data_IF_149117983288
#
_entry.id   IF_149117983288
#
_cell.length_a   1.000
_cell.length_b   1.000
_cell.length_c   1.000
_cell.angle_alpha   90.00
_cell.angle_beta   90.00
_cell.angle_gamma   90.00
#
_symmetry.space_group_name_H-M   'P 1'
#
loop_
_entity.id
_entity.type
_entity.pdbx_description
1 polymer ?
#
# COMPACT_ATOMS: atom_id res chain seq x y z
N UNK A 1 -2.26 -2.68 10.83
CA UNK A 1 -3.65 -3.05 11.39
C UNK A 1 -3.84 -4.28 9.87
N UNK A 2 -3.86 -5.15 10.02
CA UNK A 2 -4.59 -6.50 8.90
C UNK A 2 -5.96 -6.67 9.53
N UNK A 3 -6.75 -6.53 8.52
CA UNK A 3 -8.19 -6.77 8.31
C UNK A 3 -8.58 -8.13 8.77
N UNK A 4 -9.34 -8.04 9.62
CA UNK A 4 -10.13 -9.47 10.18
C UNK A 4 -10.85 -10.10 8.88
N UNK A 5 -9.59 -11.48 8.69
CA UNK A 5 -10.38 -12.38 7.17
C UNK A 5 -11.45 -12.91 8.03
N UNK A 6 -11.29 -13.25 9.19
CA UNK A 6 -13.00 -14.12 9.50
C UNK A 6 -13.86 -13.56 9.57
N UNK A 7 -14.19 -12.16 10.11
CA UNK A 7 -15.12 -10.94 9.68
C UNK A 7 -15.04 -10.74 8.45
N UNK A 8 -14.38 -10.47 7.31
CA UNK A 8 -14.54 -10.20 6.34
C UNK A 8 -15.41 -11.21 5.27
N UNK A 9 -14.74 -12.33 5.28
CA UNK A 9 -15.15 -13.56 4.83
C UNK A 9 -17.21 -13.77 5.00
N UNK A 10 -17.43 -13.87 6.69
CA UNK A 10 -18.40 -14.07 6.85
C UNK A 10 -19.75 -12.50 5.88
N UNK A 11 -19.28 -11.41 6.66
CA UNK A 11 -19.70 -10.59 6.05
C UNK A 11 -20.43 -10.96 4.67
N UNK A 12 -18.94 -10.69 3.82
CA UNK A 12 -19.03 -10.96 2.33
C UNK A 12 -20.30 -12.07 1.79
N UNK A 13 -19.72 -13.51 2.31
CA UNK A 13 -21.51 -14.11 2.43
C UNK A 13 -22.47 -14.22 2.68
N UNK A 14 -22.70 -13.35 3.88
CA UNK A 14 -24.15 -12.83 4.53
C UNK A 14 -24.24 -11.67 3.29
N UNK A 15 -24.14 -10.90 2.87
CA UNK A 15 -24.82 -9.70 1.74
C UNK A 15 -24.81 -10.30 0.26
N UNK A 16 -24.03 -11.57 0.37
CA UNK A 16 -23.75 -12.26 -1.39
C UNK A 16 -25.18 -13.04 -1.23
N UNK A 17 -25.62 -13.99 -0.20
CA UNK A 17 -26.85 -14.84 -0.25
C UNK A 17 -27.99 -14.21 -0.03
N UNK A 18 -27.99 -12.83 0.56
CA UNK A 18 -28.93 -12.22 0.51
C UNK A 18 -29.51 -11.45 -0.55
N UNK A 19 -28.37 -11.41 -1.89
CA UNK A 19 -28.52 -10.65 -3.26
C UNK A 19 -28.85 -11.88 -4.42
N UNK A 20 -28.18 -12.85 -4.40
CA UNK A 20 -27.82 -14.13 -4.98
C UNK A 20 -28.32 -15.46 -3.86
N UNK A 21 -28.87 -15.70 -3.78
CA UNK A 21 -29.50 -17.17 -2.80
C UNK A 21 -28.78 -18.53 -3.53
N UNK A 22 -29.21 -18.67 -4.90
CA UNK A 22 -29.10 -19.55 -5.93
C UNK A 22 -27.40 -19.94 -6.02
N UNK A 23 -26.67 -18.41 -6.24
CA UNK A 23 -25.14 -18.54 -6.74
C UNK A 23 -24.39 -18.79 -5.21
N UNK A 24 -24.05 -20.08 -5.38
CA UNK A 24 -22.96 -20.07 -4.55
C UNK A 24 -21.48 -19.67 -4.17
N UNK A 25 -21.32 -18.78 -3.49
CA UNK A 25 -19.83 -18.16 -3.24
C UNK A 25 -18.73 -19.27 -2.91
N UNK A 26 -17.75 -19.53 -3.63
CA UNK A 26 -16.68 -20.21 -3.09
C UNK A 26 -15.66 -19.48 -2.69
N UNK A 27 -14.98 -19.28 -1.69
CA UNK A 27 -14.35 -18.06 -1.16
C UNK A 27 -12.74 -19.24 -1.22
N UNK A 28 -12.01 -18.42 -1.53
CA UNK A 28 -10.70 -19.49 -1.84
C UNK A 28 -10.17 -18.50 -0.77
N UNK A 29 -8.46 -19.08 -0.79
CA UNK A 29 -7.12 -18.56 -0.17
C UNK A 29 -6.23 -18.20 -1.51
N UNK A 30 -6.26 -16.87 -2.10
CA UNK A 30 -5.40 -16.52 -3.09
C UNK A 30 -4.55 -15.30 -2.73
N UNK A 31 -3.44 -15.48 -3.09
CA UNK A 31 -2.41 -13.82 -2.91
C UNK A 31 -1.74 -13.69 -4.30
N UNK A 32 -1.96 -12.57 -4.04
CA UNK A 32 -1.54 -11.93 -5.49
C UNK A 32 0.17 -11.58 -5.76
N UNK A 33 0.39 -11.84 -4.28
CA UNK A 33 2.17 -11.54 -3.85
C UNK A 33 2.87 -12.81 -4.63
N UNK A 34 2.13 -13.80 -4.41
CA UNK A 34 2.72 -15.48 -4.47
C UNK A 34 2.41 -16.13 -5.51
N UNK A 35 1.17 -15.51 -6.63
CA UNK A 35 0.99 -16.34 -7.67
C UNK A 35 0.06 -15.01 -8.73
N UNK A 36 -0.54 -16.10 -9.71
CA UNK A 36 -1.15 -15.37 -10.95
C UNK A 36 -2.14 -15.89 -10.53
N UNK A 37 -3.62 -15.03 -10.67
CA UNK A 37 -5.09 -15.66 -10.52
C UNK A 37 -5.42 -16.66 -11.57
N UNK A 38 -5.71 -18.25 -11.12
CA UNK A 38 -5.94 -19.16 -12.57
C UNK A 38 -7.04 -18.77 -12.55
N UNK A 39 -7.94 -19.53 -13.74
CA UNK A 39 -8.95 -19.72 -14.91
C UNK A 39 -10.35 -19.75 -14.10
N UNK A 40 -10.12 -20.29 -13.06
CA UNK A 40 -11.25 -20.42 -12.15
C UNK A 40 -11.46 -19.34 -10.96
N UNK A 41 -10.44 -18.78 -11.05
CA UNK A 41 -10.49 -17.31 -9.84
C UNK A 41 -11.74 -16.06 -10.24
N UNK A 42 -12.80 -16.10 -10.60
CA UNK A 42 -14.24 -15.36 -11.26
C UNK A 42 -14.05 -14.13 -10.98
N UNK A 43 -13.43 -13.86 -9.51
CA UNK A 43 -13.62 -12.48 -8.72
C UNK A 43 -12.11 -12.57 -7.32
N UNK A 44 -11.57 -11.41 -7.45
CA UNK A 44 -10.32 -11.89 -6.17
C UNK A 44 -10.02 -10.17 -5.99
N UNK A 45 -9.27 -9.91 -5.22
CA UNK A 45 -9.34 -8.61 -4.41
C UNK A 45 -7.63 -8.41 -4.24
N UNK A 46 -6.64 -7.68 -5.08
CA UNK A 46 -5.64 -7.62 -5.40
C UNK A 46 -4.90 -6.13 -4.77
N UNK A 47 -3.42 -6.15 -4.80
CA UNK A 47 -3.04 -4.73 -4.56
C UNK A 47 -2.63 -4.31 -5.80
N UNK A 48 -2.79 -2.84 -6.00
CA UNK A 48 -2.81 -2.07 -7.12
C UNK A 48 -1.84 -2.09 -7.57
N UNK A 49 -0.75 -2.13 -7.30
CA UNK A 49 0.92 -2.27 -7.84
C UNK A 49 0.77 -3.32 -9.10
N UNK A 50 -0.24 -4.45 -8.54
CA UNK A 50 -0.12 -5.57 -9.90
C UNK A 50 -0.90 -5.19 -11.15
N UNK A 51 -1.83 -3.85 -11.01
CA UNK A 51 -2.79 -3.89 -11.82
C UNK A 51 -2.57 -4.10 -13.49
N UNK A 52 -1.38 -2.44 -13.88
CA UNK A 52 -0.68 -2.75 -14.94
C UNK A 52 -0.50 -4.17 -15.51
N UNK A 53 0.27 -5.09 -14.50
CA UNK A 53 0.70 -6.67 -15.04
C UNK A 53 -0.48 -7.10 -15.36
N UNK A 54 -1.75 -7.44 -14.67
CA UNK A 54 -2.68 -7.99 -14.47
C UNK A 54 -3.81 -7.60 -15.96
N UNK A 55 -3.57 -6.18 -16.17
CA UNK A 55 -4.60 -6.20 -17.52
C UNK A 55 -3.79 -6.53 -18.68
N UNK A 56 -2.14 -6.41 -18.56
CA UNK A 56 -1.25 -6.76 -19.51
C UNK A 56 -1.00 -8.41 -20.20
N UNK A 57 -1.40 -8.96 -19.27
CA UNK A 57 -1.71 -10.41 -19.17
C UNK A 57 -2.95 -11.14 -19.21
N UNK A 58 -4.62 -10.56 -19.38
CA UNK A 58 -5.91 -10.23 -19.72
C UNK A 58 -6.28 -10.64 -18.64
N UNK A 59 -6.28 -10.62 -17.45
CA UNK A 59 -6.47 -10.97 -16.28
C UNK A 59 -8.15 -10.57 -15.64
N UNK A 60 -7.75 -9.09 -16.27
CA UNK A 60 -8.57 -8.49 -15.91
C UNK A 60 -9.72 -8.20 -16.92
N UNK A 61 -11.22 -8.18 -16.51
CA UNK A 61 -12.06 -7.51 -17.26
C UNK A 61 -12.44 -5.99 -16.93
N UNK A 62 -12.44 -5.63 -17.90
CA UNK A 62 -12.75 -4.25 -18.21
C UNK A 62 -14.14 -3.72 -17.79
N UNK A 63 -14.29 -2.73 -16.45
CA UNK A 63 -15.83 -2.25 -16.16
C UNK A 63 -16.37 -1.13 -17.02
N UNK A 64 -17.24 -0.77 -17.87
CA UNK A 64 -18.23 0.31 -17.62
C UNK A 64 -18.33 0.71 -16.47
N UNK A 65 -18.51 2.54 -16.08
CA UNK A 65 -18.93 2.93 -15.26
C UNK A 65 -20.68 2.51 -15.08
N UNK A 66 -21.45 2.15 -15.98
CA UNK A 66 -22.64 1.45 -15.94
C UNK A 66 -22.78 0.34 -15.42
N UNK A 67 -21.32 -0.38 -14.68
CA UNK A 67 -21.00 -2.01 -14.29
C UNK A 67 -21.05 -1.55 -12.32
N UNK A 68 -20.56 -0.60 -12.68
CA UNK A 68 -20.08 -0.09 -10.98
C UNK A 68 -21.11 1.10 -10.32
N UNK A 69 -21.71 0.04 -9.39
CA UNK A 69 -23.03 0.82 -8.34
C UNK A 69 -22.55 2.10 -7.87
N UNK A 70 -22.79 2.90 -7.51
CA UNK A 70 -22.94 4.25 -6.70
C UNK A 70 -20.99 4.93 -6.93
N UNK A 71 -20.60 5.13 -8.13
CA UNK A 71 -19.60 5.29 -8.60
C UNK A 71 -18.72 6.99 -7.31
N UNK A 72 -19.89 7.45 -7.72
CA UNK A 72 -19.53 8.65 -6.72
C UNK A 72 -19.14 8.93 -5.13
N UNK A 73 -19.54 7.51 -4.72
CA UNK A 73 -19.13 7.51 -3.21
C UNK A 73 -18.20 6.89 -3.33
N UNK A 74 -16.99 6.72 -3.57
CA UNK A 74 -15.67 5.97 -3.77
C UNK A 74 -15.15 7.25 -3.70
N UNK A 75 -13.78 7.66 -2.98
CA UNK A 75 -12.97 8.49 -2.86
C UNK A 75 -12.41 8.57 -4.55
N UNK A 76 -12.45 10.08 -4.63
CA UNK A 76 -12.27 10.39 -6.32
C UNK A 76 -10.64 9.52 -6.43
N UNK A 77 -9.39 9.97 -6.39
CA UNK A 77 -8.01 9.12 -5.92
C UNK A 77 -8.04 7.40 -6.57
N UNK A 78 -9.00 6.79 -5.27
CA UNK A 78 -8.97 5.52 -5.26
C UNK A 78 -9.96 4.92 -6.49
N UNK A 79 -10.56 5.44 -6.73
CA UNK A 79 -11.46 4.67 -8.45
C UNK A 79 -10.74 5.48 -9.64
N UNK A 80 -9.90 6.15 -9.39
CA UNK A 80 -9.67 6.75 -10.69
C UNK A 80 -8.00 6.11 -11.50
N UNK A 81 -7.63 5.63 -9.47
CA UNK A 81 -6.34 4.96 -9.83
C UNK A 81 -6.78 3.61 -10.33
N UNK A 82 -8.11 2.94 -10.24
CA UNK A 82 -8.30 1.50 -11.06
C UNK A 82 -8.64 1.55 -12.20
N UNK A 83 -8.11 2.89 -12.94
CA UNK A 83 -8.38 2.76 -14.96
C UNK A 83 -6.61 2.59 -15.43
N UNK A 84 -6.59 2.01 -16.47
CA UNK A 84 -5.70 1.55 -16.97
C UNK A 84 -4.69 3.19 -17.19
N UNK A 85 -5.51 4.23 -17.56
CA UNK A 85 -4.43 5.36 -18.00
C UNK A 85 -5.60 6.88 -17.46
N UNK A 86 -5.05 7.81 -16.98
CA UNK A 86 -5.65 9.14 -16.56
C UNK A 86 -6.91 9.13 -17.09
N UNK A 87 -6.52 9.32 -18.54
CA UNK A 87 -7.67 9.68 -20.02
C UNK A 87 -8.71 8.43 -20.03
N UNK A 88 -8.42 6.85 -19.31
CA UNK A 88 -8.60 6.23 -19.51
C UNK A 88 -10.60 6.24 -19.48
N UNK A 89 -11.61 5.43 -19.88
CA UNK A 89 -12.98 5.42 -19.38
C UNK A 89 -13.63 4.59 -18.76
N UNK A 90 -12.96 3.30 -18.75
CA UNK A 90 -13.34 2.20 -17.96
C UNK A 90 -12.59 1.53 -17.29
N UNK A 91 -12.67 0.93 -15.85
CA UNK A 91 -12.15 0.47 -14.51
C UNK A 91 -11.92 -1.06 -14.63
N UNK A 92 -10.67 -1.19 -14.48
CA UNK A 92 -9.93 -2.75 -14.13
C UNK A 92 -10.20 -3.39 -12.51
N UNK A 93 -10.81 -2.57 -11.64
CA UNK A 93 -10.91 -3.09 -10.20
C UNK A 93 -12.17 -1.84 -9.83
N UNK A 94 -12.24 -2.45 -8.61
CA UNK A 94 -13.07 -1.55 -7.71
C UNK A 94 -12.43 -1.18 -5.95
N UNK A 95 -11.98 -0.09 -5.71
CA UNK A 95 -11.10 0.13 -4.65
C UNK A 95 -11.91 -0.39 -3.36
N UNK A 96 -11.23 -1.15 -2.67
CA UNK A 96 -12.12 -2.10 -1.39
C UNK A 96 -11.53 -1.24 -0.07
N UNK A 97 -9.97 -1.46 0.30
CA UNK A 97 -9.16 -0.89 0.94
C UNK A 97 -7.71 0.00 0.72
N UNK A 98 -7.99 1.01 1.09
CA UNK A 98 -6.32 2.09 0.86
C UNK A 98 -5.82 1.86 2.68
N UNK A 99 -4.25 1.74 2.52
CA UNK A 99 -3.10 1.65 3.00
C UNK A 99 -1.90 2.66 3.09
N UNK A 100 -1.71 2.84 4.09
CA UNK A 100 -0.32 3.88 4.07
C UNK A 100 0.49 3.77 5.35
N UNK A 101 1.64 3.89 5.21
CA UNK A 101 2.10 3.99 6.86
C UNK A 101 1.97 5.84 7.58
N UNK A 102 1.98 5.11 8.45
CA UNK A 102 1.62 6.49 9.89
C UNK A 102 2.64 6.65 10.84
N UNK A 103 3.19 7.73 11.09
CA UNK A 103 3.89 7.97 12.49
C UNK A 103 3.09 7.95 13.62
N UNK A 104 3.20 7.21 14.43
CA UNK A 104 2.75 7.22 15.63
C UNK A 104 3.87 7.66 16.88
N UNK A 105 2.93 8.75 17.63
CA UNK A 105 3.48 9.22 18.64
C UNK A 105 3.63 9.84 19.70
N UNK A 106 4.08 9.85 20.63
CA UNK A 106 2.85 10.13 22.53
C UNK A 106 2.67 11.65 22.12
N UNK A 107 1.44 11.98 22.83
CA UNK A 107 1.24 13.35 22.73
C UNK A 107 1.73 14.47 23.23
N UNK A 108 2.37 14.04 24.30
CA UNK A 108 3.62 15.36 24.46
C UNK A 108 4.79 15.47 23.64
N UNK A 109 5.07 14.50 22.74
CA UNK A 109 6.23 14.85 21.95
C UNK A 109 6.29 15.92 21.04
N UNK A 110 6.61 16.75 20.90
CA UNK A 110 6.37 18.55 20.40
C UNK A 110 7.60 18.27 19.05
N UNK A 111 8.76 17.67 19.20
CA UNK A 111 9.82 17.08 18.62
C UNK A 111 9.14 16.15 17.21
N UNK A 112 8.23 15.31 17.55
CA UNK A 112 8.13 14.02 16.81
C UNK A 112 6.85 15.15 16.00
N UNK A 113 6.00 15.46 16.24
CA UNK A 113 4.61 16.33 15.88
C UNK A 113 5.28 17.58 14.80
N UNK A 114 6.60 18.11 14.59
CA UNK A 114 7.08 18.88 14.35
C UNK A 114 7.36 18.58 12.89
N UNK A 115 7.91 17.31 12.93
CA UNK A 115 8.61 16.76 11.59
C UNK A 115 7.65 16.32 10.85
N UNK A 116 7.76 17.11 9.30
CA UNK A 116 6.91 16.79 8.15
C UNK A 116 7.53 15.73 7.22
N UNK A 117 8.72 15.32 7.59
CA UNK A 117 9.82 14.56 6.53
C UNK A 117 10.11 13.84 7.00
N UNK A 118 10.75 12.61 6.08
CA UNK A 118 11.79 11.55 6.81
C UNK A 118 13.13 12.04 7.08
N UNK A 119 13.44 13.45 6.70
CA UNK A 119 14.87 14.20 7.11
C UNK A 119 14.64 14.55 8.30
N UNK A 120 13.56 15.40 8.64
CA UNK A 120 13.20 16.03 10.54
C UNK A 120 13.01 14.76 11.05
N UNK A 121 12.68 13.64 10.69
CA UNK A 121 12.07 12.54 11.40
C UNK A 121 13.43 11.97 11.93
N UNK A 122 14.77 11.77 10.86
CA UNK A 122 15.67 11.44 11.44
C UNK A 122 16.34 12.18 11.90
N UNK A 123 16.15 13.47 12.21
CA UNK A 123 17.37 14.31 12.70
C UNK A 123 16.57 14.65 14.34
N UNK A 124 15.59 14.07 14.86
CA UNK A 124 14.81 14.18 16.14
C UNK A 124 15.04 12.82 16.57
N UNK A 125 15.20 11.73 15.88
CA UNK A 125 15.66 9.82 16.49
C UNK A 125 17.10 10.22 16.80
N UNK A 126 17.84 10.74 15.71
CA UNK A 126 19.19 10.31 16.30
C UNK A 126 19.25 9.10 15.07
N UNK A 127 20.70 8.27 15.25
CA UNK A 127 20.97 7.08 14.91
C UNK A 127 20.62 6.09 16.31
N UNK A 128 20.39 5.43 16.08
CA UNK A 128 20.01 4.24 17.04
C UNK A 128 21.42 3.03 17.50
N UNK A 129 22.21 3.54 18.39
CA UNK A 129 23.18 2.97 18.68
C UNK A 129 22.74 1.26 18.89
N UNK A 130 21.65 0.74 19.15
CA UNK A 130 21.58 -0.15 19.74
C UNK A 130 20.65 -0.71 18.53
N UNK A 131 21.37 -2.85 18.66
CA UNK A 131 21.01 -3.69 17.64
C UNK A 131 19.97 -4.26 17.98
N UNK A 132 19.47 -4.28 19.57
CA UNK A 132 18.08 -4.75 19.90
C UNK A 132 16.76 -4.37 19.32
N UNK A 133 16.09 -5.84 18.84
CA UNK A 133 14.72 -5.84 18.01
C UNK A 133 13.87 -4.98 18.81
N UNK A 134 14.30 -4.78 19.97
CA UNK A 134 12.99 -3.48 20.31
C UNK A 134 13.84 -2.39 21.63
N UNK A 135 14.13 -1.26 21.24
CA UNK A 135 14.82 -0.21 21.17
C UNK A 135 14.65 0.34 22.96
N UNK A 136 15.09 1.04 23.67
CA UNK A 136 15.01 1.33 25.32
C UNK A 136 13.44 2.45 25.27
N UNK A 137 13.20 2.37 25.97
CA UNK A 137 12.09 3.11 26.23
C UNK A 137 12.21 4.69 26.53
N UNK A 138 11.39 5.44 25.36
CA UNK A 138 11.78 6.64 24.67
C UNK A 138 12.49 6.59 23.52
N UNK A 139 13.16 5.95 23.11
CA UNK A 139 14.43 5.87 22.14
C UNK A 139 13.91 5.30 20.94
N UNK A 140 14.69 5.44 19.96
CA UNK A 140 15.04 5.00 18.37
C UNK A 140 13.14 4.80 17.50
N UNK A 141 13.46 4.47 16.71
CA UNK A 141 12.36 4.20 15.86
C UNK A 141 11.73 2.37 15.75
N UNK A 142 10.28 2.25 15.78
CA UNK A 142 9.91 0.93 15.60
C UNK A 142 9.32 1.04 14.20
N UNK A 143 9.75 0.23 13.45
CA UNK A 143 9.21 -0.06 11.85
C UNK A 143 9.85 -1.56 11.69
N UNK A 144 8.52 -2.29 11.26
CA UNK A 144 8.95 -3.50 10.36
C UNK A 144 9.06 -3.24 9.08
N UNK A 145 10.71 -3.65 8.44
CA UNK A 145 11.31 -3.58 7.11
C UNK A 145 11.45 -4.83 6.71
N UNK A 146 10.87 -6.33 7.37
CA UNK A 146 10.82 -7.08 7.09
C UNK A 146 10.65 -7.74 5.62
N UNK A 147 9.45 -7.04 4.83
CA UNK A 147 8.58 -7.48 3.93
C UNK A 147 9.51 -6.24 2.73
N UNK A 148 9.77 -7.15 1.26
CA UNK A 148 10.40 -6.65 0.18
C UNK A 148 9.38 -5.28 -0.16
N UNK A 149 7.66 -6.01 -0.03
CA UNK A 149 6.78 -4.69 -0.58
C UNK A 149 7.26 -3.62 0.25
N UNK A 150 7.52 -3.56 1.74
CA UNK A 150 7.83 -2.60 2.09
C UNK A 150 8.94 -1.55 1.92
N UNK A 151 9.57 -1.74 1.83
CA UNK A 151 11.10 -1.39 1.10
C UNK A 151 11.02 -0.78 -0.67
N UNK A 152 9.76 -1.30 -1.28
CA UNK A 152 10.04 -0.61 -2.31
C UNK A 152 8.44 0.69 -2.00
N UNK A 153 7.92 0.34 -1.17
CA UNK A 153 6.74 1.34 -0.27
C UNK A 153 7.37 2.56 -0.34
N UNK A 154 8.79 1.63 0.43
CA UNK A 154 9.25 3.28 1.41
C UNK A 154 10.27 4.09 0.68
N UNK A 155 10.90 3.45 -0.50
CA UNK A 155 11.70 4.02 -1.85
C UNK A 155 10.57 4.97 -2.30
N UNK A 156 9.36 4.77 -2.43
CA UNK A 156 8.57 5.38 -3.54
C UNK A 156 8.19 6.84 -2.62
N UNK A 157 7.99 6.28 -1.27
CA UNK A 157 7.52 7.63 0.03
C UNK A 157 8.82 8.28 -0.46
N UNK A 158 9.85 8.45 0.02
CA UNK A 158 11.36 9.04 0.10
C UNK A 158 11.32 10.42 -1.22
N UNK A 159 10.83 9.13 -2.57
CA UNK A 159 10.73 9.80 -4.00
C UNK A 159 9.73 11.17 -3.77
N UNK A 160 8.83 10.53 -3.18
CA UNK A 160 7.66 11.72 -3.03
C UNK A 160 7.54 12.96 -1.98
N UNK A 161 8.58 12.69 -0.67
CA UNK A 161 8.91 13.29 0.47
C UNK A 161 9.70 14.36 0.02
N UNK A 162 10.68 14.65 -1.36
CA UNK A 162 11.00 15.95 -1.41
C UNK A 162 10.24 16.72 -2.51
N UNK A 163 8.88 16.60 -2.82
CA UNK A 163 8.41 16.80 -3.88
C UNK A 163 7.23 17.21 -3.32
N UNK A 164 6.74 18.59 -3.77
CA UNK A 164 5.76 19.67 -3.62
C UNK A 164 5.11 20.29 -4.51
N UNK A 165 4.11 20.03 -5.31
CA UNK A 165 3.18 19.02 -4.67
C UNK A 165 3.30 17.70 -4.95
N UNK A 166 2.99 16.55 -4.28
CA UNK A 166 2.95 15.03 -4.51
C UNK A 166 1.98 15.07 -5.99
N UNK A 167 2.89 14.04 -6.67
CA UNK A 167 2.84 13.83 -8.22
C UNK A 167 1.62 11.95 -8.11
N UNK A 168 0.52 12.06 -8.54
CA UNK A 168 -0.20 10.58 -9.02
C UNK A 168 0.89 9.79 -9.75
N UNK A 169 1.73 10.33 -10.74
CA UNK A 169 2.52 10.05 -11.17
C UNK A 169 3.96 10.39 -11.17
N UNK A 170 4.68 10.24 -9.64
CA UNK A 170 6.39 10.13 -9.64
C UNK A 170 7.17 9.87 -10.32
N UNK A 171 7.94 10.83 -10.93
CA UNK A 171 9.16 9.84 -11.90
C UNK A 171 9.93 9.25 -11.29
N UNK A 172 9.51 7.75 -11.50
CA UNK A 172 10.52 6.57 -11.31
C UNK A 172 11.69 6.92 -11.81
N UNK A 173 12.50 6.04 -11.47
CA UNK A 173 13.87 5.86 -11.96
C UNK A 173 13.62 4.49 -12.93
N UNK A 174 14.44 4.38 -13.82
CA UNK A 174 14.86 3.48 -14.83
C UNK A 174 14.67 2.11 -14.22
N UNK A 175 13.75 1.07 -14.52
CA UNK A 175 13.90 -0.39 -13.96
C UNK A 175 14.98 -1.00 -13.56
N UNK A 176 16.18 -0.24 -14.09
CA UNK A 176 17.53 -1.19 -14.09
C UNK A 176 18.76 -0.10 -13.25
N UNK A 177 17.76 0.87 -12.76
CA UNK A 177 18.88 1.75 -12.30
C UNK A 177 18.01 2.42 -10.53
N UNK A 178 18.63 2.08 -9.40
CA UNK A 178 18.38 3.15 -7.88
C UNK A 178 18.78 4.36 -7.82
N UNK A 179 18.38 5.26 -7.48
CA UNK A 179 18.36 6.73 -6.98
C UNK A 179 19.22 6.06 -5.49
N UNK A 180 20.88 6.72 -5.45
CA UNK A 180 21.63 6.49 -4.77
C UNK A 180 21.13 7.41 -3.31
N UNK A 181 20.87 8.53 -3.78
CA UNK A 181 20.06 9.72 -2.74
C UNK A 181 19.11 8.85 -1.85
N UNK A 182 18.11 8.57 -2.92
CA UNK A 182 16.61 7.96 -2.17
C UNK A 182 17.26 6.68 -1.46
N UNK A 183 18.18 5.86 -1.65
CA UNK A 183 18.65 4.67 -0.96
C UNK A 183 19.47 5.20 0.39
N UNK A 184 20.42 6.24 0.14
CA UNK A 184 21.07 6.51 1.39
C UNK A 184 19.91 7.39 2.34
N UNK A 185 19.24 7.81 2.06
CA UNK A 185 17.78 8.42 3.12
C UNK A 185 17.24 7.11 3.40
N UNK A 186 16.85 6.13 3.12
CA UNK A 186 16.17 4.53 3.45
C UNK A 186 17.48 4.07 4.52
N UNK A 187 19.11 4.51 4.36
CA UNK A 187 19.41 3.66 4.90
C UNK A 187 19.88 4.70 6.09
N UNK A 188 19.31 5.64 6.46
CA UNK A 188 19.14 6.95 7.73
C UNK A 188 17.85 6.40 8.70
N UNK A 189 16.71 6.22 7.65
CA UNK A 189 15.72 5.64 8.61
C UNK A 189 16.12 3.85 8.93
N UNK A 190 16.48 3.23 8.38
CA UNK A 190 16.94 1.75 9.18
C UNK A 190 17.90 2.18 10.16
N UNK A 191 19.29 3.21 10.01
CA UNK A 191 19.56 3.38 11.21
C UNK A 191 19.15 3.81 12.20
N UNK A 192 18.17 4.67 12.25
CA UNK A 192 16.96 5.25 13.03
C UNK A 192 16.34 4.39 13.83
N UNK A 193 15.86 2.70 13.23
CA UNK A 193 15.81 1.74 13.52
C UNK A 193 16.14 0.75 14.60
N UNK A 194 17.49 1.00 14.00
CA UNK A 194 18.55 -0.47 14.58
C UNK A 194 18.80 -1.30 13.48
N UNK A 195 19.49 -2.41 13.72
CA UNK A 195 20.11 -3.32 12.38
C UNK A 195 18.58 -4.17 11.97
N UNK A 196 19.00 -4.13 10.79
CA UNK A 196 18.09 -4.80 9.74
C UNK A 196 17.18 -5.75 11.02
N UNK A 197 15.84 -5.77 10.90
CA UNK A 197 15.09 -7.09 11.25
C UNK A 197 14.54 -7.44 10.52
#
# INVERSE_FOLDING_TARGET
>A
MFPDWTSFKTELRKHWNKQHPTCMLNVVDWDAYSDDPDNNLDVFVFDNIFMTYFIERGFLMKLDKKDIDNIADFIPYAIEGCKDKPEGTGYYGLPQIGCTNMLYYRKKDKALERAQTYTELCAVLGISPDTAVIPPLNEGLLIDLSDNTMDACMYLDFSMDNRVPYSWNPPLPAADSLSGDLLHQMHKLVSAGGLKQ
#
